data_IF_218669770301
#
_entry.id   IF_218669770301
#
_cell.length_a   1.000
_cell.length_b   1.000
_cell.length_c   1.000
_cell.angle_alpha   90.00
_cell.angle_beta   90.00
_cell.angle_gamma   90.00
#
_symmetry.space_group_name_H-M   'P 1'
#
loop_
_entity.id
_entity.type
_entity.pdbx_description
1 polymer ?
#
# COMPACT_ATOMS: atom_id res chain seq x y z
N UNK A 1 -0.93 33.84 19.62
CA UNK A 1 -0.70 32.76 18.37
C UNK A 1 -0.11 31.73 18.68
N UNK A 2 1.26 31.16 18.38
CA UNK A 2 2.14 30.34 18.56
C UNK A 2 2.00 29.50 19.99
N UNK A 3 2.34 30.26 20.76
CA UNK A 3 2.37 29.57 22.46
C UNK A 3 0.97 29.09 22.58
N UNK A 4 0.07 30.14 22.53
CA UNK A 4 -1.91 29.17 22.44
C UNK A 4 -2.06 28.11 21.91
N UNK A 5 -1.41 27.33 20.96
CA UNK A 5 -1.82 26.38 19.98
C UNK A 5 -0.59 25.25 20.47
N UNK A 6 0.32 25.17 20.92
CA UNK A 6 1.19 24.55 20.79
C UNK A 6 2.05 23.99 22.31
N UNK A 7 2.53 22.95 22.38
CA UNK A 7 3.09 22.64 23.52
C UNK A 7 4.06 23.48 23.86
N UNK A 8 4.74 23.82 25.20
CA UNK A 8 5.37 24.76 26.25
C UNK A 8 6.91 24.65 25.53
N UNK A 9 7.26 23.27 25.35
CA UNK A 9 8.61 23.40 24.89
C UNK A 9 8.70 23.07 23.24
N UNK A 10 7.66 22.67 22.39
CA UNK A 10 7.43 23.15 20.96
C UNK A 10 7.29 24.53 20.76
N UNK A 11 6.66 25.06 21.27
CA UNK A 11 6.53 26.56 21.28
C UNK A 11 8.06 27.32 21.65
N UNK A 12 9.16 27.06 22.57
CA UNK A 12 10.26 27.58 22.79
C UNK A 12 11.66 26.87 21.80
N UNK A 13 11.43 25.78 21.23
CA UNK A 13 12.16 24.74 20.11
C UNK A 13 12.34 25.56 18.85
N UNK A 14 10.57 25.66 18.87
CA UNK A 14 10.67 26.82 17.02
C UNK A 14 10.79 28.22 17.08
N UNK A 15 10.63 28.92 18.40
CA UNK A 15 11.21 29.69 18.58
C UNK A 15 12.51 30.42 18.80
N UNK A 16 13.59 29.24 18.97
CA UNK A 16 14.64 29.50 19.22
C UNK A 16 15.54 29.25 17.42
N UNK A 17 14.65 28.70 16.45
CA UNK A 17 14.90 28.69 15.12
C UNK A 17 15.86 29.94 14.56
N UNK A 18 16.93 30.07 14.57
CA UNK A 18 17.12 31.67 13.84
C UNK A 18 16.68 31.67 12.81
N UNK A 19 15.96 32.49 12.76
CA UNK A 19 15.36 33.42 11.41
C UNK A 19 16.64 34.15 10.76
N UNK A 20 16.82 34.12 9.18
CA UNK A 20 17.81 35.30 8.55
C UNK A 20 17.13 36.34 8.47
N UNK A 21 18.02 37.24 8.81
CA UNK A 21 17.53 38.72 9.13
C UNK A 21 16.67 39.28 7.88
N UNK A 22 17.31 38.74 6.95
CA UNK A 22 16.63 39.28 5.58
C UNK A 22 14.85 38.88 5.36
N UNK A 23 14.35 39.99 5.89
CA UNK A 23 13.04 39.90 5.91
C UNK A 23 12.69 40.28 4.67
N UNK A 24 12.23 39.06 3.85
CA UNK A 24 11.30 38.76 2.27
C UNK A 24 10.92 38.46 3.13
N UNK A 25 9.55 38.47 4.39
CA UNK A 25 8.68 37.59 4.70
C UNK A 25 8.61 36.15 4.08
N UNK A 26 8.78 35.17 4.95
CA UNK A 26 9.08 33.57 4.74
C UNK A 26 8.03 33.40 3.33
N UNK A 27 8.72 33.00 2.59
CA UNK A 27 8.26 32.59 1.57
C UNK A 27 7.99 30.98 1.57
N UNK A 28 6.66 30.39 1.10
CA UNK A 28 5.98 29.14 1.59
C UNK A 28 6.63 28.68 -0.19
N UNK A 29 7.41 28.27 -0.46
CA UNK A 29 7.85 27.41 -1.95
C UNK A 29 7.47 25.71 -1.65
N UNK A 30 7.23 25.70 -3.26
CA UNK A 30 6.90 24.34 -3.34
C UNK A 30 8.06 23.77 -3.86
N UNK A 31 8.70 22.64 -3.05
CA UNK A 31 9.88 21.91 -3.21
C UNK A 31 10.21 21.11 -4.64
N UNK A 32 9.21 20.59 -5.28
CA UNK A 32 8.82 19.63 -6.28
C UNK A 32 8.74 20.92 -7.61
N UNK A 33 8.95 21.71 -7.26
CA UNK A 33 8.92 22.73 -8.81
C UNK A 33 10.28 23.50 -9.25
N UNK A 34 10.49 23.57 -10.28
CA UNK A 34 11.59 24.92 -10.81
C UNK A 34 11.11 26.06 -10.39
N UNK A 35 9.92 26.54 -10.05
CA UNK A 35 9.77 28.31 -9.95
C UNK A 35 9.09 28.33 -8.73
N UNK A 36 9.11 27.70 -7.52
CA UNK A 36 8.81 27.60 -6.32
C UNK A 36 7.11 27.37 -5.91
N UNK A 37 6.57 27.30 -7.21
CA UNK A 37 4.99 27.58 -7.46
C UNK A 37 4.61 26.35 -7.53
N UNK A 38 3.61 25.89 -6.63
CA UNK A 38 2.44 24.90 -6.53
C UNK A 38 1.92 24.84 -8.24
N UNK A 39 1.98 23.77 -8.31
CA UNK A 39 0.90 23.84 -10.03
C UNK A 39 0.39 22.31 -9.59
N UNK A 40 -0.85 21.86 -10.20
CA UNK A 40 -1.10 20.78 -10.41
C UNK A 40 -0.66 19.79 -10.78
N UNK A 41 -0.05 19.61 -11.88
CA UNK A 41 0.94 19.19 -12.63
C UNK A 41 2.15 18.68 -12.04
N UNK A 42 3.01 19.83 -11.16
CA UNK A 42 4.21 19.53 -10.62
C UNK A 42 4.10 18.47 -9.36
N UNK A 43 2.84 19.01 -8.83
CA UNK A 43 2.39 18.16 -7.92
C UNK A 43 2.30 16.72 -8.12
N UNK A 44 1.28 16.27 -9.44
CA UNK A 44 1.07 15.11 -9.82
C UNK A 44 1.94 14.21 -10.15
N UNK A 45 2.92 14.92 -11.06
CA UNK A 45 4.06 14.40 -11.10
C UNK A 45 5.36 13.94 -10.07
N UNK A 46 5.12 14.59 -9.30
CA UNK A 46 5.89 14.18 -7.78
C UNK A 46 5.71 13.25 -6.60
N UNK A 47 4.28 12.95 -7.26
CA UNK A 47 3.11 11.94 -6.71
C UNK A 47 3.22 10.69 -7.22
N UNK A 48 3.02 10.43 -8.55
CA UNK A 48 3.34 9.83 -9.15
C UNK A 48 5.32 9.07 -9.44
N UNK A 49 5.94 9.99 -9.49
CA UNK A 49 7.47 9.82 -9.34
C UNK A 49 7.83 9.18 -8.10
N UNK A 50 7.01 9.68 -6.73
CA UNK A 50 7.04 8.78 -5.31
C UNK A 50 6.44 7.24 -5.56
N UNK A 51 5.41 7.09 -6.04
CA UNK A 51 4.44 5.87 -6.04
C UNK A 51 5.86 4.89 -6.91
N UNK A 52 6.22 5.22 -8.21
CA UNK A 52 7.46 3.99 -8.72
C UNK A 52 8.59 4.37 -8.12
N UNK A 53 9.19 5.12 -7.38
CA UNK A 53 10.05 4.79 -6.35
C UNK A 53 9.69 4.02 -4.91
N UNK A 54 8.55 3.97 -4.48
CA UNK A 54 8.34 2.73 -3.52
C UNK A 54 7.98 1.33 -3.81
N UNK A 55 7.18 1.64 -5.03
CA UNK A 55 6.83 0.29 -6.10
C UNK A 55 8.99 -0.47 -5.96
N UNK A 56 9.65 -1.11 -4.98
CA UNK A 56 10.66 -1.42 -4.88
C UNK A 56 10.62 -2.80 -5.83
N UNK A 57 9.07 -3.59 -5.91
CA UNK A 57 9.12 -4.52 -6.16
C UNK A 57 9.75 -4.63 -7.98
N UNK A 58 10.54 -5.66 -8.09
CA UNK A 58 11.11 -5.48 -9.56
C UNK A 58 9.51 -6.72 -10.55
N UNK A 59 8.87 -6.92 -10.20
CA UNK A 59 7.66 -7.41 -11.04
C UNK A 59 6.63 -6.00 -11.70
N UNK A 60 7.23 -6.10 -12.93
CA UNK A 60 6.89 -5.27 -13.88
C UNK A 60 5.74 -6.24 -14.45
N UNK A 61 4.74 -6.59 -13.86
CA UNK A 61 3.70 -7.66 -14.20
C UNK A 61 2.94 -6.65 -15.62
N UNK A 62 2.73 -7.28 -16.87
CA UNK A 62 2.65 -6.84 -17.94
C UNK A 62 1.14 -6.96 -17.89
N UNK A 63 -0.27 -6.39 -17.44
CA UNK A 63 -0.92 -6.06 -16.84
C UNK A 63 -2.18 -6.39 -18.47
N UNK A 64 -1.21 -6.37 -19.95
CA UNK A 64 -2.36 -6.51 -20.83
C UNK A 64 -3.01 -7.99 -20.98
N UNK A 65 -2.20 -8.90 -20.65
CA UNK A 65 -2.72 -10.22 -20.82
C UNK A 65 -4.52 -9.86 -19.94
N UNK A 66 -4.31 -9.57 -18.63
CA UNK A 66 -5.54 -9.29 -17.86
C UNK A 66 -7.09 -8.33 -18.96
N UNK A 67 -5.97 -6.94 -19.15
CA UNK A 67 -7.34 -5.92 -19.57
C UNK A 67 -7.91 -6.55 -21.01
N UNK A 68 -6.96 -7.49 -22.19
CA UNK A 68 -7.26 -8.10 -23.03
C UNK A 68 -8.42 -9.26 -23.09
N UNK A 69 -7.94 -9.83 -22.05
CA UNK A 69 -8.84 -11.45 -21.90
C UNK A 69 -10.09 -11.15 -22.19
N UNK A 70 -10.80 -12.02 -22.46
CA UNK A 70 -12.31 -12.63 -22.71
C UNK A 70 -13.09 -12.55 -21.23
N UNK A 71 -12.49 -11.55 -20.16
CA UNK A 71 -13.25 -12.09 -18.62
C UNK A 71 -14.62 -11.13 -18.95
N UNK A 72 -15.36 -10.66 -17.58
CA UNK A 72 -15.92 -9.68 -17.07
C UNK A 72 -15.32 -9.03 -16.35
N UNK A 73 -15.64 -7.16 -16.88
CA UNK A 73 -14.79 -6.03 -16.28
C UNK A 73 -14.66 -6.32 -14.28
N UNK A 74 -15.23 -7.21 -14.04
CA UNK A 74 -15.64 -7.22 -12.41
C UNK A 74 -14.24 -8.35 -12.03
N UNK A 75 -14.27 -9.42 -12.75
CA UNK A 75 -12.60 -9.72 -12.42
C UNK A 75 -11.72 -9.74 -12.97
N UNK A 76 -11.33 -8.87 -13.97
CA UNK A 76 -10.38 -7.93 -14.57
C UNK A 76 -9.74 -6.79 -13.13
N UNK A 77 -10.60 -6.43 -12.60
CA UNK A 77 -10.66 -5.44 -11.32
C UNK A 77 -10.23 -6.03 -10.12
N UNK A 78 -11.14 -7.48 -10.06
CA UNK A 78 -10.52 -8.33 -8.97
C UNK A 78 -9.22 -9.04 -8.79
N UNK A 79 -8.65 -9.44 -10.17
CA UNK A 79 -7.45 -9.54 -10.52
C UNK A 79 -6.23 -8.65 -10.47
N UNK A 80 -6.63 -7.23 -10.50
CA UNK A 80 -6.01 -6.41 -10.24
C UNK A 80 -5.97 -5.56 -8.95
N UNK A 81 -6.33 -5.84 -8.00
CA UNK A 81 -6.72 -5.73 -6.40
C UNK A 81 -6.06 -6.44 -5.90
N UNK A 82 -6.40 -7.98 -6.35
CA UNK A 82 -4.86 -9.08 -5.74
C UNK A 82 -3.85 -8.94 -6.01
N UNK A 83 -2.91 -8.46 -6.93
CA UNK A 83 -1.98 -8.41 -6.84
C UNK A 83 -1.19 -6.94 -6.40
N UNK A 84 -2.25 -5.86 -6.08
CA UNK A 84 -1.74 -4.49 -5.82
C UNK A 84 -1.50 -4.93 -4.08
N UNK A 85 -1.91 -5.93 -3.53
CA UNK A 85 -2.52 -6.08 -2.11
C UNK A 85 -3.45 -5.25 -1.75
N UNK A 86 -4.90 -5.12 -2.53
CA UNK A 86 -5.25 -3.66 -2.34
C UNK A 86 -6.63 -4.42 -1.63
N UNK A 87 -6.64 -5.43 -1.55
CA UNK A 87 -8.33 -6.22 -1.35
C UNK A 87 -8.02 -5.98 0.61
N UNK A 88 -9.03 -5.97 1.29
CA UNK A 88 -9.16 -5.77 2.78
C UNK A 88 -9.13 -7.05 3.40
N UNK A 89 -8.08 -7.48 3.13
CA UNK A 89 -7.51 -8.51 4.13
C UNK A 89 -6.94 -8.06 5.67
N UNK A 90 -7.06 -8.89 6.74
CA UNK A 90 -6.78 -8.86 7.75
C UNK A 90 -5.61 -8.41 8.49
N UNK A 91 -4.05 -8.95 7.18
CA UNK A 91 -2.99 -8.22 7.22
C UNK A 91 -3.04 -7.34 6.86
N UNK A 92 -4.31 -6.72 5.46
CA UNK A 92 -3.41 -5.38 4.76
C UNK A 92 -4.31 -4.22 5.76
N UNK A 93 -5.07 -4.92 6.04
CA UNK A 93 -5.62 -3.91 7.51
C UNK A 93 -5.14 -3.58 8.54
N UNK A 94 -3.89 -4.45 9.18
CA UNK A 94 -3.14 -4.42 10.07
C UNK A 94 -1.87 -3.36 9.74
N UNK A 95 -1.58 -3.58 8.02
CA UNK A 95 -0.60 -2.87 7.78
C UNK A 95 -1.13 -1.27 7.62
N UNK A 96 -2.20 -0.36 8.04
CA UNK A 96 -2.59 0.32 7.88
C UNK A 96 -2.84 0.93 9.75
N UNK A 97 -2.28 0.11 10.13
CA UNK A 97 -2.20 0.37 11.45
C UNK A 97 -3.23 0.19 12.49
N UNK A 98 -4.20 -0.48 11.99
CA UNK A 98 -5.38 -0.84 12.68
C UNK A 98 -4.67 -2.30 13.71
N UNK A 99 -5.01 -2.38 14.78
CA UNK A 99 -5.13 -3.38 15.61
C UNK A 99 -5.63 -4.67 15.94
N UNK A 100 -5.55 -5.39 14.74
CA UNK A 100 -6.21 -6.74 14.80
C UNK A 100 -5.65 -8.23 14.68
N UNK A 101 -6.43 -8.84 15.49
CA UNK A 101 -5.95 -10.02 15.28
C UNK A 101 -5.98 -11.04 13.99
N UNK A 102 -4.76 -11.33 13.25
CA UNK A 102 -4.80 -11.64 11.64
C UNK A 102 -4.75 -13.10 11.84
N UNK A 103 -5.48 -13.65 12.05
CA UNK A 103 -5.36 -15.02 11.87
C UNK A 103 -6.89 -15.26 11.27
N UNK A 104 -6.82 -16.52 10.21
CA UNK A 104 -7.95 -16.54 9.04
C UNK A 104 -9.14 -16.60 10.10
N UNK A 105 -10.46 -15.92 9.92
CA UNK A 105 -11.85 -16.25 10.45
C UNK A 105 -12.09 -17.36 10.01
N UNK A 106 -12.00 -18.85 8.76
CA UNK A 106 -12.20 -20.10 8.07
C UNK A 106 -11.27 -21.00 8.80
N UNK A 107 -10.11 -20.93 9.11
CA UNK A 107 -9.43 -22.12 9.17
C UNK A 107 -9.02 -21.71 10.45
N UNK A 108 -8.73 -20.51 11.07
CA UNK A 108 -7.95 -20.21 12.23
C UNK A 108 -6.89 -21.13 12.62
N UNK A 109 -5.70 -21.08 11.76
CA UNK A 109 -4.57 -21.62 11.59
C UNK A 109 -3.61 -20.31 11.23
N UNK A 110 -3.64 -20.41 9.68
CA UNK A 110 -2.50 -19.09 9.47
C UNK A 110 -3.66 -17.64 9.52
N UNK A 111 -2.35 -16.81 8.68
CA UNK A 111 -2.41 -15.04 8.57
C UNK A 111 -3.43 -15.00 7.49
N UNK A 112 -4.37 -14.17 7.70
CA UNK A 112 -5.49 -13.39 6.47
C UNK A 112 -4.65 -12.78 5.45
N UNK A 113 -3.95 -13.61 4.28
CA UNK A 113 -3.43 -12.51 3.21
C UNK A 113 -3.82 -12.77 1.91
N UNK A 114 -3.80 -12.79 0.85
CA UNK A 114 -5.17 -12.38 -0.23
C UNK A 114 -4.35 -13.95 -0.53
N UNK A 115 -3.09 -14.61 -0.68
CA UNK A 115 -2.98 -15.92 -0.99
C UNK A 115 -3.47 -16.98 -0.35
N UNK A 116 -3.44 -16.56 1.04
CA UNK A 116 -4.42 -17.78 1.91
C UNK A 116 -5.73 -17.52 1.75
N UNK A 117 -6.21 -16.58 1.79
CA UNK A 117 -7.79 -16.65 1.56
C UNK A 117 -8.21 -17.10 0.34
N UNK A 118 -7.35 -16.26 -0.79
CA UNK A 118 -7.98 -17.18 -2.17
C UNK A 118 -7.55 -18.56 -2.72
N UNK A 119 -6.05 -19.20 -2.26
CA UNK A 119 -5.50 -20.13 -2.58
C UNK A 119 -5.19 -21.55 -1.73
N UNK A 120 -4.67 -20.99 0.16
CA UNK A 120 -3.72 -21.75 0.42
C UNK A 120 -5.07 -22.35 1.76
N UNK A 121 -6.35 -21.43 1.98
CA UNK A 121 -6.64 -21.83 2.96
C UNK A 121 -8.01 -23.12 2.57
N UNK A 122 -7.63 -24.04 4.15
CA UNK A 122 -8.62 -25.04 3.75
C UNK A 122 -10.09 -24.87 3.14
N UNK A 123 -10.70 -23.83 3.23
CA UNK A 123 -12.32 -23.46 3.29
C UNK A 123 -12.25 -23.59 1.42
N UNK A 124 -11.20 -22.43 1.40
CA UNK A 124 -10.48 -22.04 -0.31
C UNK A 124 -10.66 -22.94 -1.61
N UNK A 125 -9.17 -24.21 -0.71
CA UNK A 125 -9.25 -25.08 -1.72
C UNK A 125 -10.75 -26.21 -1.54
N UNK A 126 -11.27 -26.19 -1.01
CA UNK A 126 -12.66 -27.18 -1.11
C UNK A 126 -13.50 -26.58 -1.81
N UNK A 127 -14.00 -25.03 -2.11
CA UNK A 127 -14.48 -24.38 -2.69
C UNK A 127 -13.98 -24.22 -4.41
N UNK A 128 -12.71 -24.39 -4.19
CA UNK A 128 -11.74 -24.80 -6.00
C UNK A 128 -11.73 -26.26 -6.16
N UNK A 129 -12.25 -26.87 -5.54
CA UNK A 129 -12.27 -28.83 -5.97
C UNK A 129 -14.19 -28.82 -6.30
N UNK A 130 -14.74 -27.95 -5.36
CA UNK A 130 -15.81 -28.11 -5.96
C UNK A 130 -16.35 -27.14 -7.67
N UNK A 131 -15.43 -26.81 -8.05
CA UNK A 131 -15.62 -26.14 -9.55
C UNK A 131 -14.87 -26.75 -10.37
N UNK A 132 -15.31 -26.89 -11.57
CA UNK A 132 -14.58 -27.29 -12.38
C UNK A 132 -13.35 -26.87 -13.26
N UNK A 133 -12.57 -25.94 -12.21
CA UNK A 133 -11.54 -25.81 -12.89
C UNK A 133 -10.74 -25.66 -12.09
N UNK A 134 -9.69 -26.37 -13.11
CA UNK A 134 -8.69 -26.90 -12.63
C UNK A 134 -7.24 -26.04 -11.77
N UNK A 135 -7.16 -26.62 -10.50
CA UNK A 135 -6.72 -25.33 -9.61
C UNK A 135 -5.37 -25.65 -10.27
N UNK A 136 -3.70 -25.00 -10.28
CA UNK A 136 -2.63 -25.26 -10.43
C UNK A 136 -1.99 -25.20 -8.77
N UNK A 137 -1.72 -26.33 -8.30
CA UNK A 137 -1.28 -26.02 -7.07
C UNK A 137 -0.30 -25.52 -7.14
N UNK A 138 0.24 -24.23 -6.30
CA UNK A 138 1.08 -23.35 -6.24
C UNK A 138 2.59 -24.68 -5.64
N UNK A 139 3.40 -24.88 -5.30
CA UNK A 139 4.29 -25.39 -4.84
C UNK A 139 4.24 -24.75 -3.31
N UNK A 140 4.15 -25.88 -2.26
CA UNK A 140 4.19 -25.42 -0.73
C UNK A 140 5.76 -24.68 -0.84
N UNK A 141 6.17 -23.81 -0.36
CA UNK A 141 7.10 -23.10 -0.04
C UNK A 141 7.32 -23.89 1.57
N UNK A 142 8.69 -24.46 0.90
CA UNK A 142 8.85 -25.66 2.17
C UNK A 142 9.76 -24.31 3.09
N UNK A 143 9.13 -24.57 4.77
CA UNK A 143 9.13 -24.08 6.04
C UNK A 143 10.87 -23.99 5.81
N UNK A 144 11.81 -23.04 5.35
CA UNK A 144 13.20 -22.80 5.78
C UNK A 144 13.56 -22.48 7.42
N UNK A 145 12.72 -23.63 8.08
CA UNK A 145 13.22 -23.86 9.66
C UNK A 145 14.39 -23.26 9.86
N UNK A 146 14.33 -22.32 11.30
CA UNK A 146 15.31 -22.07 11.46
C UNK A 146 16.49 -23.19 12.67
N UNK A 147 17.53 -23.57 11.90
CA UNK A 147 18.38 -24.11 13.14
C UNK A 147 18.81 -23.22 13.84
#
# INVERSE_FOLDING_TARGET
MIREELSAKDADCILSIPLSDNQTGGKIVWYFGKNDCFTVRNAYESAVRRSYQASTSTDRTDWRYVWYSKIPPKVKLFVWRCSHEALPTLMNLKSTGLSLETKCSWCAGEQEDITHVLLKCPFACLVWALTSVRTVTLPQEVDRGTG
#
